data_IF_442348700574
#
_entry.id   IF_442348700574
#
_cell.length_a   1.000
_cell.length_b   1.000
_cell.length_c   1.000
_cell.angle_alpha   90.00
_cell.angle_beta   90.00
_cell.angle_gamma   90.00
#
_symmetry.space_group_name_H-M   'P 1'
#
loop_
_entity.id
_entity.type
_entity.pdbx_description
1 polymer ?
#
# COMPACT_ATOMS: atom_id res chain seq x y z
N UNK A 1 -10.63 21.19 13.65
CA UNK A 1 -11.30 21.51 12.89
C UNK A 1 -10.41 21.39 11.20
N UNK A 2 -10.27 20.25 10.88
CA UNK A 2 -9.55 19.72 9.23
C UNK A 2 -10.46 19.85 8.85
N UNK A 3 -9.70 20.86 7.30
CA UNK A 3 -10.43 21.41 6.19
C UNK A 3 -10.60 20.27 5.23
N UNK A 4 -11.76 20.51 4.38
CA UNK A 4 -11.97 19.91 3.32
C UNK A 4 -11.09 20.41 1.95
N UNK A 5 -10.29 19.87 1.51
CA UNK A 5 -9.74 20.26 0.22
C UNK A 5 -10.36 19.13 -1.07
N UNK A 6 -10.86 19.68 -2.12
CA UNK A 6 -11.25 18.77 -3.21
C UNK A 6 -9.54 19.46 -4.09
N UNK A 7 -9.44 18.61 -5.21
CA UNK A 7 -8.66 19.11 -5.74
C UNK A 7 -8.71 18.08 -7.57
N UNK A 8 -9.02 18.80 -8.42
CA UNK A 8 -9.18 18.70 -10.08
C UNK A 8 -8.09 18.11 -10.48
N UNK A 9 -7.87 16.86 -10.69
CA UNK A 9 -6.73 16.04 -11.93
C UNK A 9 -6.03 16.83 -13.00
N UNK A 10 -4.73 17.07 -12.79
CA UNK A 10 -3.65 17.75 -13.60
C UNK A 10 -2.64 17.26 -13.74
N UNK A 11 -2.74 16.38 -14.72
CA UNK A 11 -1.48 15.92 -15.87
C UNK A 11 -0.46 15.16 -15.88
N UNK A 12 -0.61 13.49 -15.85
CA UNK A 12 -0.02 12.28 -16.56
C UNK A 12 1.09 12.80 -16.42
N UNK A 13 1.88 11.23 -15.87
CA UNK A 13 3.17 10.43 -16.52
C UNK A 13 3.05 9.28 -16.89
N UNK A 14 3.12 8.48 -17.58
CA UNK A 14 3.14 6.84 -17.35
C UNK A 14 4.35 6.15 -17.42
N UNK A 15 4.31 5.06 -16.08
CA UNK A 15 5.43 4.39 -15.76
C UNK A 15 4.66 3.83 -14.77
N UNK A 16 5.30 2.80 -14.05
CA UNK A 16 4.66 2.12 -12.23
C UNK A 16 5.66 2.88 -12.10
N UNK A 17 4.27 3.44 -10.74
CA UNK A 17 5.21 4.34 -9.81
C UNK A 17 5.97 4.02 -8.77
N UNK A 18 6.56 4.60 -8.20
CA UNK A 18 7.25 4.10 -7.21
C UNK A 18 6.36 4.64 -6.34
N UNK A 19 6.83 4.33 -4.87
CA UNK A 19 5.93 4.83 -3.89
C UNK A 19 6.38 6.90 -3.61
N UNK A 20 5.26 7.32 -4.65
CA UNK A 20 5.15 8.89 -4.37
C UNK A 20 4.00 8.55 -5.91
N UNK A 21 3.32 8.53 -5.69
CA UNK A 21 1.89 9.24 -5.56
C UNK A 21 0.56 8.94 -5.43
N UNK A 22 0.02 9.84 -4.08
CA UNK A 22 -1.46 9.26 -3.55
C UNK A 22 -2.34 9.61 -4.17
N UNK A 23 -1.99 10.49 -4.96
CA UNK A 23 -2.66 11.23 -5.68
C UNK A 23 -3.35 10.37 -7.25
N UNK A 24 -2.43 9.35 -7.55
CA UNK A 24 -2.76 8.35 -8.37
C UNK A 24 -3.43 7.10 -8.05
N UNK A 25 -3.33 6.36 -6.95
CA UNK A 25 -3.82 5.26 -6.14
C UNK A 25 -5.10 6.07 -5.59
N UNK A 26 -5.94 4.77 -5.74
CA UNK A 26 -7.18 4.88 -4.92
C UNK A 26 -6.80 5.19 -3.05
N UNK A 27 -7.94 6.23 -3.31
CA UNK A 27 -7.73 6.51 -1.46
C UNK A 27 -7.81 5.10 -0.92
N UNK A 28 -7.33 5.45 0.86
CA UNK A 28 -7.33 4.30 1.55
C UNK A 28 -8.50 3.70 1.87
N UNK A 29 -9.39 4.66 1.95
CA UNK A 29 -11.13 4.50 2.31
C UNK A 29 -11.39 4.08 1.06
N UNK A 30 -10.95 4.13 0.37
CA UNK A 30 -11.31 3.79 -1.00
C UNK A 30 -11.09 1.85 -1.07
N UNK A 31 -9.95 1.54 -0.79
CA UNK A 31 -8.88 0.81 -0.70
C UNK A 31 -9.46 -0.23 0.24
N UNK A 32 -10.25 0.08 1.17
CA UNK A 32 -10.33 -0.37 2.18
C UNK A 32 -11.95 -0.77 2.14
N UNK A 33 -12.79 -0.19 1.24
CA UNK A 33 -14.20 -0.48 1.06
C UNK A 33 -14.50 -1.75 -0.11
N UNK A 34 -13.29 -1.11 -0.76
CA UNK A 34 -13.15 -1.86 -2.51
C UNK A 34 -12.94 -3.44 -2.29
N UNK A 35 -11.87 -3.58 -1.26
CA UNK A 35 -11.28 -4.66 -1.16
C UNK A 35 -11.54 -5.95 -0.05
N UNK A 36 -12.86 -4.95 0.93
CA UNK A 36 -13.12 -5.56 2.20
C UNK A 36 -12.16 -5.95 2.98
N UNK A 37 -11.31 -5.52 3.24
CA UNK A 37 -10.01 -5.27 4.23
C UNK A 37 -10.28 -4.39 5.55
N UNK A 38 -9.90 -4.68 6.69
CA UNK A 38 -10.17 -3.96 7.83
C UNK A 38 -9.70 -2.93 7.83
N UNK A 39 -10.32 -2.19 8.67
CA UNK A 39 -9.67 -0.58 8.75
C UNK A 39 -8.27 -0.30 9.49
N UNK A 40 -7.81 -1.14 10.02
CA UNK A 40 -6.55 -1.46 10.28
C UNK A 40 -5.61 -1.28 9.38
N UNK A 41 -5.94 -1.86 8.45
CA UNK A 41 -4.84 -2.07 7.39
C UNK A 41 -4.83 -0.55 6.24
N UNK A 42 -3.83 0.02 6.10
CA UNK A 42 -4.29 1.21 5.11
C UNK A 42 -3.08 0.71 4.03
N UNK A 43 -3.59 1.00 2.75
CA UNK A 43 -2.95 0.85 1.78
C UNK A 43 -1.94 1.85 1.35
N UNK A 44 -0.71 2.08 1.21
CA UNK A 44 0.13 2.91 1.63
C UNK A 44 1.29 3.27 -0.18
N UNK A 45 1.14 1.77 -0.75
CA UNK A 45 1.63 1.57 -2.32
C UNK A 45 0.86 2.10 -3.37
N UNK A 46 1.23 2.17 -4.27
CA UNK A 46 0.56 2.32 -5.41
C UNK A 46 -0.22 1.08 -6.07
N UNK A 47 -1.69 0.95 -5.61
CA UNK A 47 -2.78 0.06 -6.19
C UNK A 47 -2.69 -0.39 -7.21
N UNK A 48 -1.45 -0.41 -8.18
CA UNK A 48 -1.34 -0.45 -9.94
C UNK A 48 -1.47 -1.89 -9.81
N UNK A 49 -2.70 -2.57 -10.81
CA UNK A 49 -2.31 -3.97 -10.96
C UNK A 49 -2.85 -5.11 -9.69
N UNK A 50 -4.41 -4.70 -8.89
CA UNK A 50 -4.88 -5.51 -8.04
C UNK A 50 -4.18 -5.55 -6.86
N UNK A 51 -2.80 -5.07 -6.40
CA UNK A 51 -2.43 -5.70 -5.06
C UNK A 51 -1.69 -4.34 -4.87
N UNK A 52 -0.86 -4.08 -3.67
CA UNK A 52 -0.05 -3.67 -2.67
C UNK A 52 0.23 -3.89 -1.21
N UNK A 53 1.13 -2.67 -0.54
CA UNK A 53 1.32 -3.01 0.54
C UNK A 53 0.81 -2.66 1.73
N UNK A 54 -0.01 -3.66 2.81
CA UNK A 54 -0.92 -3.28 3.38
C UNK A 54 -0.34 -2.96 4.92
N UNK A 55 -0.26 -1.49 5.47
CA UNK A 55 0.34 -1.25 6.84
C UNK A 55 -0.75 -1.74 7.91
N UNK A 56 -0.18 -2.37 9.09
CA UNK A 56 -1.21 -2.66 9.82
C UNK A 56 -1.05 -1.53 10.83
N UNK A 57 -1.84 -0.60 11.15
CA UNK A 57 -1.91 -0.10 12.19
C UNK A 57 -1.80 -0.20 13.90
N UNK A 58 -2.11 -1.36 14.21
CA UNK A 58 -2.11 -2.39 15.50
C UNK A 58 -1.15 -2.48 16.04
N UNK A 59 -0.20 -3.08 15.06
CA UNK A 59 1.52 -3.92 15.43
C UNK A 59 2.20 -3.56 14.46
N UNK A 60 2.36 -2.91 13.57
CA UNK A 60 3.60 -2.06 12.59
C UNK A 60 3.60 -2.79 11.43
N UNK A 61 3.12 -4.50 11.15
CA UNK A 61 3.88 -5.21 10.26
C UNK A 61 3.25 -4.44 8.94
N UNK A 62 3.86 -5.10 8.13
CA UNK A 62 3.52 -4.88 6.15
C UNK A 62 3.25 -5.65 5.69
N UNK A 63 2.35 -5.82 4.77
CA UNK A 63 1.55 -7.07 4.29
C UNK A 63 1.48 -6.82 2.45
N UNK A 64 2.46 -8.17 2.36
CA UNK A 64 1.78 -7.96 0.79
C UNK A 64 0.76 -8.54 0.22
N UNK A 65 0.10 -7.73 -0.30
CA UNK A 65 -1.50 -8.53 -0.49
C UNK A 65 -1.95 -7.84 -1.97
N UNK A 66 -2.97 -8.79 -2.54
CA UNK A 66 -3.34 -9.18 -3.61
C UNK A 66 -4.79 -9.10 -3.90
N UNK A 67 -6.12 -8.36 -4.77
CA UNK A 67 -7.11 -8.87 -4.84
C UNK A 67 -7.54 -10.70 -5.23
N UNK A 68 -8.22 -10.99 -3.93
CA UNK A 68 -9.17 -12.46 -3.73
C UNK A 68 -7.86 -12.91 -2.61
N UNK A 69 -6.68 -12.19 -1.67
CA UNK A 69 -6.20 -12.59 -0.99
C UNK A 69 -6.83 -12.38 0.65
N UNK A 70 -7.62 -11.89 0.93
CA UNK A 70 -8.33 -11.51 1.90
C UNK A 70 -8.52 -12.79 2.91
N UNK A 71 -8.81 -13.84 2.99
CA UNK A 71 -8.57 -14.82 3.43
C UNK A 71 -7.06 -15.26 4.09
N UNK A 72 -6.43 -15.15 3.31
CA UNK A 72 -4.94 -15.30 3.75
C UNK A 72 -4.54 -14.39 4.63
N UNK A 73 -4.59 -12.62 4.49
CA UNK A 73 -4.36 -11.75 5.28
C UNK A 73 -5.35 -11.50 6.86
N UNK A 74 -6.58 -12.61 6.64
CA UNK A 74 -6.79 -13.13 8.20
C UNK A 74 -6.56 -13.86 8.24
N UNK A 75 -6.12 -15.06 7.99
CA UNK A 75 -4.88 -16.59 8.45
C UNK A 75 -3.69 -15.97 8.87
N UNK A 76 -3.49 -14.98 8.63
CA UNK A 76 -1.78 -14.26 8.92
C UNK A 76 -0.71 -15.47 7.91
N UNK A 77 -0.82 -15.75 6.76
CA UNK A 77 -0.69 -16.16 5.87
C UNK A 77 -0.11 -15.61 4.69
N UNK A 78 0.10 -14.73 4.42
CA UNK A 78 0.75 -14.00 3.78
C UNK A 78 1.78 -13.47 3.97
N UNK A 79 2.99 -13.08 2.56
CA UNK A 79 4.54 -12.06 2.79
C UNK A 79 4.12 -11.26 3.86
N UNK A 80 4.85 -11.03 4.84
CA UNK A 80 5.10 -10.04 5.44
C UNK A 80 6.37 -9.50 6.11
N UNK A 81 6.18 -7.78 6.36
CA UNK A 81 7.18 -7.60 7.75
C UNK A 81 6.95 -7.78 8.55
N UNK A 82 7.48 -7.59 9.57
CA UNK A 82 7.24 -7.31 11.10
C UNK A 82 7.05 -6.15 11.89
N UNK A 83 7.72 -5.20 10.83
CA UNK A 83 7.68 -3.65 11.11
C UNK A 83 7.90 -2.47 9.61
N UNK A 84 7.01 -1.80 9.78
CA UNK A 84 7.61 -0.58 8.58
C UNK A 84 8.92 -0.53 8.59
N UNK A 85 9.83 -0.57 9.73
CA UNK A 85 10.89 -0.30 9.26
C UNK A 85 11.86 -1.52 8.40
N UNK A 86 11.70 -3.04 9.06
CA UNK A 86 12.15 -3.89 8.21
C UNK A 86 11.49 -3.87 6.67
N UNK A 87 10.30 -3.28 6.55
CA UNK A 87 9.88 -2.97 4.77
C UNK A 87 10.95 -2.13 4.54
N UNK A 88 11.22 -0.84 5.18
CA UNK A 88 11.69 -0.12 4.24
C UNK A 88 13.37 -0.39 3.79
N UNK A 89 13.78 -1.06 4.75
CA UNK A 89 15.15 -1.49 4.57
C UNK A 89 15.34 -2.61 3.60
N UNK A 90 14.26 -3.62 3.66
CA UNK A 90 14.19 -4.47 2.26
C UNK A 90 14.05 -3.59 1.01
N UNK A 91 13.03 -2.55 1.29
CA UNK A 91 12.80 -1.44 -0.34
C UNK A 91 13.74 -0.61 -0.70
N UNK A 92 14.50 -0.38 0.02
CA UNK A 92 15.62 0.94 -0.02
C UNK A 92 16.39 0.25 -0.38
N UNK A 93 17.02 -1.48 -0.09
CA UNK A 93 17.87 -2.09 -0.45
C UNK A 93 18.54 -1.81 -2.03
N UNK A 94 19.19 -1.33 -2.50
CA UNK A 94 19.84 -0.71 -3.36
C UNK A 94 20.77 -2.00 -4.17
N UNK A 95 21.28 -2.62 -3.64
CA UNK A 95 22.42 -3.35 -3.43
C UNK A 95 22.51 -4.73 -4.58
N UNK A 96 20.99 -5.11 -4.88
CA UNK A 96 20.76 -5.62 -6.37
C UNK A 96 20.82 -4.72 -7.50
N UNK A 97 21.16 -3.82 -7.59
CA UNK A 97 21.29 -3.07 -8.84
C UNK A 97 23.08 -3.25 -9.39
N UNK A 98 23.74 -2.98 -8.94
CA UNK A 98 25.58 -3.01 -9.33
C UNK A 98 25.84 -4.24 -10.53
N UNK A 99 25.01 -4.70 -11.62
CA UNK A 99 25.83 -5.41 -12.46
C UNK A 99 25.77 -4.22 -13.81
#
# INVERSE_FOLDING_TARGET
MYSKYFLTALNSRNGASTIVDVLDGFPTIISQERWGIHKKYILFSTGEGEGGYLYNTEDDSVWDFNLGEQQQLIDGTLPHWNSFYEFMEWYLDTSENED
#
